data_IF_705277218604
#
_entry.id   IF_705277218604
#
_cell.length_a   1.000
_cell.length_b   1.000
_cell.length_c   1.000
_cell.angle_alpha   90.00
_cell.angle_beta   90.00
_cell.angle_gamma   90.00
#
_symmetry.space_group_name_H-M   'P 1'
#
loop_
_entity.id
_entity.type
_entity.pdbx_description
1 polymer ?
#
# COMPACT_ATOMS: atom_id res chain seq x y z
N UNK A 1 21.22 10.98 9.64
CA UNK A 1 21.24 10.57 8.41
C UNK A 1 20.31 10.16 7.40
N UNK A 2 19.72 10.68 6.22
CA UNK A 2 18.96 10.54 5.14
C UNK A 2 19.34 9.43 3.78
N UNK A 3 18.88 8.27 4.22
CA UNK A 3 18.87 7.26 3.30
C UNK A 3 18.86 7.41 2.21
N UNK A 4 18.37 8.68 1.02
CA UNK A 4 18.10 8.83 0.60
C UNK A 4 18.77 9.31 -0.44
N UNK A 5 20.17 9.78 0.34
CA UNK A 5 21.48 10.74 -0.27
C UNK A 5 22.45 9.25 -1.44
N UNK A 6 23.20 10.03 -2.35
CA UNK A 6 23.76 9.56 -3.23
C UNK A 6 24.54 8.16 -2.94
N UNK A 7 25.31 8.41 -2.06
CA UNK A 7 26.62 7.11 -1.88
C UNK A 7 25.92 5.78 -1.46
N UNK A 8 24.92 5.41 -1.48
CA UNK A 8 24.57 4.27 -1.50
C UNK A 8 24.93 3.17 -0.05
N UNK A 9 26.35 3.61 -0.05
CA UNK A 9 26.74 2.68 0.71
C UNK A 9 26.57 3.30 2.24
N UNK A 10 25.33 3.39 3.14
CA UNK A 10 25.41 3.80 4.31
C UNK A 10 24.91 2.48 5.02
N UNK A 11 25.23 2.12 6.60
CA UNK A 11 24.52 1.29 7.25
C UNK A 11 23.26 0.79 7.62
N UNK A 12 22.50 2.27 7.50
CA UNK A 12 20.52 2.30 7.37
C UNK A 12 20.35 1.76 6.31
N UNK A 13 20.53 1.73 4.70
CA UNK A 13 20.35 1.13 3.85
C UNK A 13 20.16 -0.87 3.66
N UNK A 14 21.38 -0.77 4.09
CA UNK A 14 21.71 -2.25 4.49
C UNK A 14 20.60 -3.36 5.45
N UNK A 15 20.43 -2.32 6.90
CA UNK A 15 19.33 -2.51 8.00
C UNK A 15 17.87 -2.67 7.29
N UNK A 16 17.88 -1.33 6.26
CA UNK A 16 16.26 -1.65 5.87
C UNK A 16 15.98 -3.02 4.58
N UNK A 17 16.49 -3.21 4.15
CA UNK A 17 16.95 -4.08 3.23
C UNK A 17 16.46 -5.48 4.00
N UNK A 18 17.49 -5.37 4.84
CA UNK A 18 17.32 -6.81 5.75
C UNK A 18 16.13 -7.31 6.57
N UNK A 19 15.43 -5.59 7.44
CA UNK A 19 14.19 -5.51 7.47
C UNK A 19 12.69 -6.14 6.26
N UNK A 20 13.36 -5.69 5.79
CA UNK A 20 12.20 -5.88 4.32
C UNK A 20 12.11 -7.22 3.79
N UNK A 21 13.52 -7.81 3.70
CA UNK A 21 13.78 -9.60 3.73
C UNK A 21 12.80 -10.58 4.80
N UNK A 22 12.95 -9.93 6.06
CA UNK A 22 11.95 -10.56 6.86
C UNK A 22 10.68 -10.23 6.52
N UNK A 23 10.12 -9.14 6.58
CA UNK A 23 8.91 -8.59 6.36
C UNK A 23 8.14 -9.99 5.32
N UNK A 24 9.05 -9.17 4.38
CA UNK A 24 8.95 -10.58 2.65
C UNK A 24 8.24 -11.86 3.12
N UNK A 25 9.59 -12.98 4.32
CA UNK A 25 9.15 -13.67 4.58
C UNK A 25 7.98 -13.76 5.63
N UNK A 26 7.89 -13.06 6.59
CA UNK A 26 6.58 -13.10 7.59
C UNK A 26 5.36 -13.13 6.81
N UNK A 27 5.26 -12.47 5.77
CA UNK A 27 4.18 -12.39 4.57
C UNK A 27 3.65 -13.63 3.50
N UNK A 28 4.40 -14.32 3.20
CA UNK A 28 4.80 -15.06 3.07
C UNK A 28 4.94 -14.90 1.22
N UNK A 29 5.72 -13.69 1.25
CA UNK A 29 5.60 -12.90 -0.38
C UNK A 29 6.75 -13.49 -1.39
N UNK A 30 7.49 -13.42 -2.71
CA UNK A 30 8.54 -14.30 -3.14
C UNK A 30 10.45 -13.19 -2.14
N UNK A 31 11.22 -14.07 -1.85
CA UNK A 31 12.68 -13.00 -1.16
C UNK A 31 13.62 -12.99 -2.52
N UNK A 32 12.78 -13.01 -3.99
CA UNK A 32 13.86 -12.97 -4.95
C UNK A 32 13.75 -11.14 -5.15
N UNK A 33 14.14 -10.77 -6.40
CA UNK A 33 14.33 -9.41 -6.46
C UNK A 33 13.13 -9.11 -7.36
N UNK A 34 11.94 -9.79 -7.66
CA UNK A 34 10.66 -9.85 -8.28
C UNK A 34 9.92 -8.85 -6.83
N UNK A 35 10.04 -8.65 -5.82
CA UNK A 35 9.59 -7.99 -5.06
C UNK A 35 10.26 -7.43 -3.85
N UNK A 36 9.93 -6.23 -3.58
CA UNK A 36 10.36 -5.34 -3.43
C UNK A 36 9.39 -4.20 -2.18
N UNK A 37 10.25 -2.90 -1.45
CA UNK A 37 9.68 -2.86 -0.35
C UNK A 37 10.20 -1.58 0.29
N UNK A 38 9.21 -0.69 1.11
CA UNK A 38 10.37 0.28 1.62
C UNK A 38 9.70 0.58 3.23
N UNK A 39 10.19 1.01 3.92
CA UNK A 39 9.66 1.29 4.90
C UNK A 39 9.19 2.81 5.25
N UNK A 40 8.48 3.47 5.67
CA UNK A 40 7.90 5.09 5.60
C UNK A 40 7.31 5.11 7.25
N UNK A 41 7.18 6.34 7.16
CA UNK A 41 6.71 7.19 8.52
C UNK A 41 5.66 6.72 9.00
N UNK A 42 4.73 5.62 8.27
CA UNK A 42 3.47 5.09 8.94
C UNK A 42 2.60 4.38 7.63
N UNK A 43 1.42 4.01 8.30
CA UNK A 43 0.64 3.53 7.49
C UNK A 43 -0.04 3.60 6.55
N UNK A 44 -0.30 5.45 6.89
CA UNK A 44 -0.94 5.93 5.96
C UNK A 44 -0.19 6.52 4.63
N UNK A 45 1.26 6.75 4.68
CA UNK A 45 2.13 6.66 3.52
C UNK A 45 1.98 5.39 3.15
N UNK A 46 2.20 4.38 3.77
CA UNK A 46 2.26 3.11 3.15
C UNK A 46 0.88 2.89 2.13
N UNK A 47 -0.09 3.25 2.88
CA UNK A 47 -1.56 3.41 1.77
C UNK A 47 -1.15 4.08 0.56
N UNK A 48 -0.37 5.50 1.03
CA UNK A 48 -0.55 6.21 -0.63
C UNK A 48 0.38 5.48 -1.63
N UNK A 49 1.34 4.98 -0.92
CA UNK A 49 2.40 4.57 -1.85
C UNK A 49 1.86 3.08 -2.41
N UNK A 50 1.40 2.00 -2.00
CA UNK A 50 0.50 1.07 -2.34
C UNK A 50 -0.06 1.48 -3.78
N UNK A 51 -1.21 2.74 -3.25
CA UNK A 51 -2.18 3.18 -4.58
C UNK A 51 -1.27 3.90 -5.30
N UNK A 52 -0.33 4.27 -5.25
CA UNK A 52 0.09 5.06 -6.38
C UNK A 52 1.67 3.76 -7.33
N UNK A 53 1.69 2.94 -6.32
CA UNK A 53 2.20 1.68 -7.48
C UNK A 53 1.24 1.25 -8.55
N UNK A 54 0.17 1.14 -7.27
CA UNK A 54 -1.39 0.62 -8.66
C UNK A 54 -1.55 1.20 -9.73
N UNK A 55 -1.53 2.88 -9.36
CA UNK A 55 -1.55 3.73 -10.32
C UNK A 55 -0.95 3.22 -11.56
N UNK A 56 0.49 3.81 -11.03
CA UNK A 56 1.80 3.53 -11.86
C UNK A 56 1.49 2.35 -13.35
N UNK A 57 1.06 1.39 -12.66
CA UNK A 57 0.72 -0.20 -13.24
C UNK A 57 -0.35 -0.23 -14.06
N UNK A 58 -1.27 0.70 -13.76
CA UNK A 58 -2.58 0.70 -14.48
C UNK A 58 -3.28 1.56 -14.74
N UNK A 59 -2.16 3.03 -15.26
CA UNK A 59 -2.48 4.36 -15.38
C UNK A 59 -3.59 4.45 -16.29
N UNK A 60 -3.11 3.59 -17.91
CA UNK A 60 -4.23 3.47 -18.60
C UNK A 60 -5.45 3.62 -18.53
N UNK A 61 -6.15 2.60 -17.47
CA UNK A 61 -6.87 2.21 -17.08
C UNK A 61 -8.31 3.11 -15.88
N UNK A 62 -9.38 3.07 -15.55
CA UNK A 62 -10.06 3.83 -14.86
C UNK A 62 -10.12 2.26 -13.54
N UNK A 63 -9.56 3.27 -12.74
CA UNK A 63 -9.83 2.10 -11.37
C UNK A 63 -10.94 2.45 -10.51
N UNK A 64 -11.22 1.83 -9.78
CA UNK A 64 -12.17 1.73 -8.89
C UNK A 64 -11.30 1.05 -7.84
N UNK A 65 -11.82 1.24 -6.43
CA UNK A 65 -10.66 1.47 -4.92
C UNK A 65 -12.28 0.69 -4.00
N UNK A 66 -12.04 -0.97 -3.62
CA UNK A 66 -13.31 -1.19 -2.68
C UNK A 66 -12.29 -1.16 -1.68
N UNK A 67 -12.93 -1.11 -0.83
CA UNK A 67 -13.25 -0.93 0.76
C UNK A 67 -14.41 -1.30 1.58
N UNK A 68 -13.80 -2.05 2.93
CA UNK A 68 -15.26 -2.25 3.68
C UNK A 68 -15.62 -0.61 4.28
N UNK A 69 -16.55 -0.45 4.77
CA UNK A 69 -17.22 0.19 5.58
C UNK A 69 -16.96 0.85 6.92
N UNK A 70 -16.13 -0.15 7.23
CA UNK A 70 -14.88 -0.05 8.87
C UNK A 70 -13.58 -0.15 8.35
N UNK A 71 -13.38 0.29 7.09
CA UNK A 71 -12.04 0.55 6.35
C UNK A 71 -11.30 1.81 7.31
N UNK A 72 -10.03 2.40 7.45
CA UNK A 72 -9.19 3.18 7.75
C UNK A 72 -9.54 4.09 6.79
N UNK A 73 -9.62 6.21 7.62
CA UNK A 73 -9.96 6.76 6.73
C UNK A 73 -8.71 7.12 5.84
N UNK A 74 -7.71 6.41 6.22
CA UNK A 74 -6.08 6.81 5.21
C UNK A 74 -6.03 6.33 3.85
N UNK A 75 -7.33 5.43 3.70
CA UNK A 75 -7.84 5.25 2.09
C UNK A 75 -8.53 6.37 1.01
N UNK A 76 -9.21 6.73 1.66
CA UNK A 76 -10.26 8.31 1.53
C UNK A 76 -9.42 8.78 0.99
N UNK A 77 -8.25 9.35 2.49
CA UNK A 77 -7.04 10.36 2.29
C UNK A 77 -6.36 10.60 0.34
N UNK A 78 -5.46 9.31 0.60
CA UNK A 78 -5.05 8.65 -0.39
C UNK A 78 -5.40 8.24 -1.66
N UNK A 79 -6.57 8.30 -2.14
CA UNK A 79 -7.32 8.66 -3.67
C UNK A 79 -7.73 10.22 -3.89
N UNK A 80 -7.81 10.73 -2.46
CA UNK A 80 -7.94 12.00 -2.93
C UNK A 80 -6.43 13.04 -3.16
N UNK A 81 -5.78 12.68 -2.42
CA UNK A 81 -4.25 13.10 -2.14
C UNK A 81 -3.25 12.41 -4.41
N UNK A 82 -3.66 10.97 -4.46
CA UNK A 82 -3.13 11.31 -5.56
C UNK A 82 -4.45 11.67 -6.59
N UNK A 83 -5.54 12.19 -6.48
CA UNK A 83 -6.37 12.33 -7.96
C UNK A 83 -7.24 11.51 -8.16
N UNK A 84 -7.10 10.33 -7.42
CA UNK A 84 -7.96 9.34 -8.39
C UNK A 84 -9.88 9.60 -8.40
N UNK A 85 -9.85 10.62 -6.90
CA UNK A 85 -11.33 10.84 -6.82
C UNK A 85 -12.46 9.93 -6.31
N UNK A 86 -12.90 10.67 -5.08
CA UNK A 86 -14.07 9.96 -4.44
C UNK A 86 -15.14 9.04 -4.75
N UNK A 87 -15.73 9.56 -5.90
CA UNK A 87 -16.28 8.76 -6.82
C UNK A 87 -16.19 7.38 -7.39
N UNK A 88 -14.92 7.09 -7.57
CA UNK A 88 -13.98 5.76 -7.98
C UNK A 88 -14.11 4.74 -6.51
N UNK A 89 -14.19 5.67 -5.35
CA UNK A 89 -14.20 4.30 -3.93
C UNK A 89 -15.87 4.06 -4.17
N UNK A 90 -15.35 2.04 -3.91
CA UNK A 90 -16.69 1.43 -3.67
C UNK A 90 -16.71 0.87 -2.11
N UNK A 91 -17.91 1.38 -1.49
CA UNK A 91 -18.17 0.97 0.34
C UNK A 91 -18.13 -0.14 -0.25
N UNK A 92 -17.96 -1.52 0.31
CA UNK A 92 -18.92 -2.84 0.49
C UNK A 92 -19.12 -2.45 1.99
N UNK A 93 -20.49 -3.17 2.47
CA UNK A 93 -20.64 -3.09 3.53
C UNK A 93 -19.94 -4.59 4.43
N UNK A 94 -19.78 -4.67 5.86
CA UNK A 94 -19.32 -5.63 6.68
C UNK A 94 -20.33 -6.42 6.82
N UNK A 95 -20.18 -7.95 7.18
CA UNK A 95 -21.02 -9.07 8.14
C UNK A 95 -21.00 -8.69 9.70
N UNK A 96 -21.53 -9.61 10.01
CA UNK A 96 -21.64 -9.15 11.64
C UNK A 96 -20.43 -9.99 12.06
N UNK A 97 -19.36 -10.38 11.59
CA UNK A 97 -18.25 -10.60 11.92
C UNK A 97 -17.55 -9.19 11.43
N UNK A 98 -17.51 -8.21 11.06
CA UNK A 98 -16.84 -7.35 10.58
C UNK A 98 -15.84 -7.67 9.49
N UNK A 99 -16.37 -8.54 8.51
CA UNK A 99 -15.50 -8.94 7.43
C UNK A 99 -16.02 -7.97 6.44
N UNK A 100 -15.27 -8.31 4.97
CA UNK A 100 -16.24 -7.62 4.09
C UNK A 100 -16.84 -8.68 3.48
N UNK A 101 -18.54 -8.22 3.04
CA UNK A 101 -19.31 -9.10 2.85
C UNK A 101 -19.49 -9.24 1.35
N UNK A 102 -19.23 -10.57 1.08
CA UNK A 102 -18.89 -10.94 0.12
C UNK A 102 -20.19 -11.33 -1.14
N UNK A 103 -21.05 -11.55 0.06
CA UNK A 103 -22.39 -11.80 -1.20
C UNK A 103 -23.39 -10.53 -1.20
N UNK A 104 -22.78 -9.12 -1.35
CA UNK A 104 -23.36 -7.97 -1.69
C UNK A 104 -23.21 -7.69 -3.24
N UNK A 105 -22.00 -8.57 -3.61
CA UNK A 105 -21.73 -8.91 -5.25
C UNK A 105 -21.97 -10.20 -6.13
#
# INVERSE_FOLDING_TARGET
MNNQSWDGNQASIYLERQVLTWLKIIIGFPNDETCSGALVSGTSVATIVALAVARKKFHDRKMKIYCSTDAHNCIIRAVDILGIGKENIIIIPTNKQRQIDLQVY
#
